data_IF_241744287715
#
_entry.id   IF_241744287715
#
_cell.length_a   1.000
_cell.length_b   1.000
_cell.length_c   1.000
_cell.angle_alpha   90.00
_cell.angle_beta   90.00
_cell.angle_gamma   90.00
#
_symmetry.space_group_name_H-M   'P 1'
#
loop_
_entity.id
_entity.type
_entity.pdbx_description
1 polymer ?
#
# COMPACT_ATOMS: atom_id res chain seq x y z
N UNK A 1 -4.51 -6.25 4.62
CA UNK A 1 -3.02 -6.10 4.74
C UNK A 1 -2.92 -6.93 3.61
N UNK A 2 -1.58 -6.86 2.90
CA UNK A 2 -1.12 -6.89 1.71
C UNK A 2 0.77 -7.34 2.25
N UNK A 3 0.98 -8.55 1.62
CA UNK A 3 2.55 -8.48 1.75
C UNK A 3 3.33 -8.38 -0.56
N UNK A 4 4.05 -8.12 -0.37
CA UNK A 4 4.69 -7.80 -1.71
C UNK A 4 5.95 -7.85 -1.91
N UNK A 5 6.87 -8.95 -2.41
CA UNK A 5 8.35 -9.01 -2.96
C UNK A 5 8.66 -7.69 -3.19
N UNK A 6 9.67 -7.28 -2.79
CA UNK A 6 10.44 -6.16 -3.77
C UNK A 6 11.28 -6.33 -4.94
N UNK A 7 10.59 -5.41 -6.14
CA UNK A 7 10.81 -6.07 -7.51
C UNK A 7 12.32 -5.60 -7.85
N UNK A 8 13.32 -4.95 -6.81
CA UNK A 8 14.44 -4.77 -6.93
C UNK A 8 15.50 -5.78 -6.05
N UNK A 9 15.30 -6.30 -4.95
CA UNK A 9 15.41 -7.15 -4.29
C UNK A 9 14.69 -8.36 -3.67
N UNK A 10 14.88 -9.58 -4.06
CA UNK A 10 14.48 -11.06 -3.87
C UNK A 10 14.31 -11.39 -2.07
N UNK A 11 15.09 -11.20 -1.24
CA UNK A 11 15.10 -10.98 0.00
C UNK A 11 14.48 -9.31 1.07
N UNK A 12 13.95 -8.78 0.14
CA UNK A 12 13.78 -7.51 0.56
C UNK A 12 12.02 -7.56 0.39
N UNK A 13 10.79 -7.36 1.37
CA UNK A 13 9.37 -7.15 1.36
C UNK A 13 8.74 -6.19 1.58
N UNK A 14 7.83 -5.64 1.22
CA UNK A 14 6.93 -4.83 1.39
C UNK A 14 5.54 -5.79 2.06
N UNK A 15 5.66 -4.70 3.64
CA UNK A 15 4.03 -5.11 3.93
C UNK A 15 3.27 -4.11 4.05
N UNK A 16 2.25 -4.17 3.69
CA UNK A 16 1.42 -2.49 3.80
C UNK A 16 -0.21 -3.03 4.49
N UNK A 17 -0.67 -2.11 4.94
CA UNK A 17 -1.48 -2.22 6.43
C UNK A 17 -2.21 -0.54 6.21
N UNK A 18 -3.55 -0.67 6.51
CA UNK A 18 -4.45 0.42 6.58
C UNK A 18 -4.22 0.50 7.72
N UNK A 19 -4.67 2.16 8.87
CA UNK A 19 -4.50 2.46 9.83
C UNK A 19 -6.34 2.77 9.48
N UNK A 20 -7.13 2.58 10.56
CA UNK A 20 -8.54 2.71 10.47
C UNK A 20 -8.90 3.68 12.41
N UNK A 21 -7.92 4.18 12.95
CA UNK A 21 -7.87 4.63 14.72
C UNK A 21 -7.46 5.92 14.00
N UNK A 22 -6.20 6.18 15.51
CA UNK A 22 -5.86 7.41 15.63
C UNK A 22 -4.43 7.56 14.87
N UNK A 23 -4.08 6.36 13.93
CA UNK A 23 -3.04 6.79 13.04
C UNK A 23 -3.39 6.13 11.69
N UNK A 24 -4.33 6.94 11.51
CA UNK A 24 -4.88 6.90 10.26
C UNK A 24 -4.28 6.62 8.76
N UNK A 25 -4.61 6.08 7.74
CA UNK A 25 -3.88 6.06 6.41
C UNK A 25 -3.13 4.88 6.07
N UNK A 26 -2.66 5.13 4.68
CA UNK A 26 -1.64 3.14 4.18
C UNK A 26 -0.38 3.45 4.58
N UNK A 27 0.11 2.75 5.29
CA UNK A 27 1.36 2.30 5.83
C UNK A 27 2.19 1.52 5.27
N UNK A 28 3.70 1.15 5.40
CA UNK A 28 4.47 0.36 5.02
C UNK A 28 5.13 -0.13 6.19
N UNK A 29 5.84 -1.48 5.95
CA UNK A 29 6.93 -1.56 6.21
C UNK A 29 7.60 -2.60 5.13
N UNK A 30 9.07 -2.64 5.44
CA UNK A 30 10.06 -3.01 4.87
C UNK A 30 10.77 -3.97 6.06
N UNK A 31 10.62 -5.38 5.43
CA UNK A 31 11.88 -6.27 6.08
C UNK A 31 12.74 -7.13 5.09
N UNK A 32 13.63 -7.38 5.50
CA UNK A 32 14.49 -7.75 4.66
C UNK A 32 15.26 -9.15 5.71
N UNK A 33 14.69 -10.29 4.80
CA UNK A 33 14.70 -11.96 5.48
C UNK A 33 16.31 -12.47 5.63
N UNK A 34 17.31 -11.94 4.89
CA UNK A 34 18.57 -11.63 5.47
C UNK A 34 19.05 -11.51 6.60
N UNK A 35 17.99 -10.29 7.17
CA UNK A 35 18.60 -10.21 8.57
C UNK A 35 18.26 -11.02 10.37
N UNK A 36 18.63 -10.83 10.89
CA UNK A 36 18.88 -11.53 12.31
C UNK A 36 18.85 -12.92 12.00
N UNK A 37 20.54 -13.19 11.37
CA UNK A 37 20.91 -14.76 10.85
C UNK A 37 19.25 -15.64 9.72
N UNK A 38 18.68 -14.84 9.22
CA UNK A 38 17.73 -15.45 8.29
C UNK A 38 16.51 -15.67 8.88
N UNK A 39 16.21 -15.16 9.85
CA UNK A 39 15.10 -14.69 10.87
C UNK A 39 14.12 -13.42 10.29
N UNK A 40 14.93 -12.81 9.37
CA UNK A 40 14.19 -11.16 9.20
C UNK A 40 14.47 -10.15 10.01
N UNK A 41 14.94 -8.82 9.33
CA UNK A 41 14.81 -7.95 10.06
C UNK A 41 14.13 -6.26 9.66
N UNK A 42 13.55 -6.06 10.47
CA UNK A 42 12.94 -4.48 10.03
C UNK A 42 14.29 -4.01 9.56
N UNK A 43 13.66 -3.60 8.24
CA UNK A 43 14.20 -2.94 7.50
C UNK A 43 13.85 -1.01 7.21
N UNK A 44 12.56 -1.59 7.39
CA UNK A 44 11.73 0.08 7.60
C UNK A 44 10.56 -0.23 8.41
N UNK A 45 9.81 0.05 9.80
CA UNK A 45 8.53 0.32 9.95
C UNK A 45 7.47 1.01 10.00
N UNK A 46 5.97 0.51 9.92
CA UNK A 46 5.25 1.58 10.11
C UNK A 46 5.18 3.13 9.41
N UNK A 47 5.56 2.92 7.90
CA UNK A 47 6.13 4.46 7.53
C UNK A 47 4.81 4.64 6.90
N UNK A 48 4.24 5.87 7.39
CA UNK A 48 3.40 6.30 6.75
C UNK A 48 3.71 6.76 5.18
N UNK A 49 2.26 6.22 4.09
CA UNK A 49 2.72 6.50 3.29
C UNK A 49 1.74 7.27 2.36
N UNK A 50 0.19 7.67 3.13
CA UNK A 50 -0.39 8.00 2.75
C UNK A 50 -1.41 8.24 3.30
N UNK A 51 -1.92 9.91 3.95
CA UNK A 51 -2.59 9.97 5.37
C UNK A 51 -4.32 9.86 4.58
N UNK A 52 -4.48 9.55 3.41
CA UNK A 52 -6.22 9.77 3.56
C UNK A 52 -7.17 8.38 3.84
N UNK A 53 -8.09 9.07 5.06
CA UNK A 53 -8.93 8.03 5.04
C UNK A 53 -9.16 6.65 4.22
N UNK A 54 -9.06 5.44 4.70
CA UNK A 54 -9.17 4.50 3.74
C UNK A 54 -9.65 3.47 3.93
N UNK A 55 -11.21 2.69 3.58
CA UNK A 55 -11.42 1.47 4.02
C UNK A 55 -10.84 0.56 4.04
N UNK A 56 -11.36 -0.77 4.82
CA UNK A 56 -10.29 -2.05 4.31
C UNK A 56 -10.54 -2.25 2.97
N UNK A 57 -9.85 -3.47 2.68
CA UNK A 57 -9.74 -4.08 1.38
C UNK A 57 -9.00 -3.77 0.40
N UNK A 58 -7.74 -3.20 1.13
CA UNK A 58 -6.45 -3.19 0.54
C UNK A 58 -6.06 -4.89 -0.08
N UNK A 59 -5.74 -4.85 -1.35
CA UNK A 59 -5.34 -5.71 -2.39
C UNK A 59 -4.44 -5.20 -3.72
N UNK A 60 -3.55 -6.11 -4.33
CA UNK A 60 -2.43 -5.94 -5.01
C UNK A 60 -2.66 -7.28 -6.34
N UNK A 61 -2.28 -6.30 -7.19
CA UNK A 61 -1.79 -7.47 -8.77
C UNK A 61 -1.03 -7.04 -9.28
N UNK A 62 -0.20 -7.64 -10.18
CA UNK A 62 1.08 -7.60 -10.81
C UNK A 62 0.97 -7.01 -12.26
N UNK A 63 1.84 -6.02 -12.05
CA UNK A 63 1.84 -5.45 -13.56
C UNK A 63 2.35 -6.13 -14.49
N UNK A 64 1.44 -5.85 -15.52
CA UNK A 64 1.78 -6.03 -16.77
C UNK A 64 3.45 -6.51 -17.63
N UNK A 65 4.18 -5.90 -16.74
CA UNK A 65 6.07 -5.97 -16.47
C UNK A 65 6.17 -6.87 -16.48
N UNK A 66 5.86 -8.21 -15.65
CA UNK A 66 6.38 -8.92 -15.26
C UNK A 66 7.12 -9.11 -13.97
N UNK A 67 7.46 -7.59 -12.95
CA UNK A 67 8.42 -7.39 -12.29
C UNK A 67 7.60 -6.83 -11.16
N UNK A 68 6.91 -5.41 -11.59
CA UNK A 68 5.97 -4.37 -10.64
C UNK A 68 4.98 -4.67 -9.92
N UNK A 69 4.43 -4.28 -8.97
CA UNK A 69 3.14 -4.38 -8.60
C UNK A 69 2.32 -3.48 -8.77
N UNK A 70 0.84 -3.06 -9.00
CA UNK A 70 -0.33 -2.35 -8.84
C UNK A 70 -0.38 -2.33 -7.11
N UNK A 71 -0.83 -1.95 -6.25
CA UNK A 71 -1.20 -2.01 -4.99
C UNK A 71 -2.49 -0.96 -5.06
N UNK A 72 -3.95 -1.77 -4.63
CA UNK A 72 -4.72 -0.98 -5.07
C UNK A 72 -5.55 -0.49 -3.47
N UNK A 73 -6.35 0.79 -2.89
CA UNK A 73 -6.98 0.82 -1.76
C UNK A 73 -7.93 1.75 -2.32
N UNK A 74 -9.56 1.95 -1.83
CA UNK A 74 -10.00 2.71 -1.78
C UNK A 74 -10.81 3.77 -0.38
N UNK A 75 -10.77 4.26 -0.81
CA UNK A 75 -10.69 5.91 0.19
C UNK A 75 -12.01 5.88 1.22
N UNK A 76 -11.95 6.30 2.33
CA UNK A 76 -12.99 6.58 3.16
C UNK A 76 -13.51 7.53 3.34
N UNK A 77 -14.76 8.28 2.84
CA UNK A 77 -15.35 9.49 3.03
C UNK A 77 -16.22 9.83 4.22
N UNK A 78 -16.79 8.72 5.02
CA UNK A 78 -17.80 9.28 6.57
C UNK A 78 -16.82 9.72 7.46
N UNK A 79 -15.64 9.47 7.90
CA UNK A 79 -14.83 10.32 8.55
C UNK A 79 -14.45 11.72 8.12
N UNK A 80 -14.14 11.77 6.47
CA UNK A 80 -13.79 12.79 6.14
C UNK A 80 -14.90 13.68 6.26
N UNK A 81 -15.92 13.92 6.42
CA UNK A 81 -17.18 14.59 6.59
C UNK A 81 -18.08 15.02 5.10
N UNK A 82 -17.86 13.67 4.07
CA UNK A 82 -17.75 13.79 2.32
C UNK A 82 -19.32 12.64 2.61
N UNK A 83 -19.81 12.93 1.16
CA UNK A 83 -21.31 11.76 1.19
C UNK A 83 -20.77 10.43 1.30
N UNK A 84 -21.11 9.75 1.61
CA UNK A 84 -21.18 8.44 2.16
C UNK A 84 -20.92 7.33 1.31
N UNK A 85 -20.73 7.65 0.05
CA UNK A 85 -20.38 7.29 -1.45
C UNK A 85 -19.69 7.74 -1.81
N UNK A 86 -18.63 6.81 -2.26
CA UNK A 86 -17.40 7.20 -3.79
C UNK A 86 -17.19 5.85 -4.03
N UNK A 87 -16.63 6.19 -5.35
CA UNK A 87 -15.81 5.53 -6.29
C UNK A 87 -14.51 5.63 -6.51
N UNK A 88 -13.69 6.10 -5.36
CA UNK A 88 -12.51 6.94 -5.36
C UNK A 88 -11.57 5.66 -4.99
N UNK A 89 -10.61 5.67 -6.04
CA UNK A 89 -9.45 4.92 -5.97
C UNK A 89 -8.49 4.91 -5.83
N UNK A 90 -7.46 4.60 -4.88
CA UNK A 90 -5.44 5.05 -5.10
C UNK A 90 -4.86 4.10 -5.53
N UNK A 91 -4.34 4.12 -6.68
CA UNK A 91 -3.44 2.73 -7.03
C UNK A 91 -1.75 3.28 -6.94
N UNK A 92 -1.14 2.77 -6.49
CA UNK A 92 0.06 2.76 -6.23
C UNK A 92 1.04 1.91 -6.55
N UNK A 93 2.31 2.26 -7.78
CA UNK A 93 2.94 1.43 -8.62
C UNK A 93 4.55 0.96 -7.30
N UNK A 94 4.26 -0.11 -7.08
CA UNK A 94 6.06 -0.92 -6.67
C UNK A 94 6.32 -1.60 -7.52
N UNK A 95 7.74 -0.48 -7.54
CA UNK A 95 8.91 -0.94 -8.66
C UNK A 95 10.06 -1.06 -8.10
N UNK A 96 11.24 -1.10 -8.53
CA UNK A 96 13.16 -0.82 -8.59
C UNK A 96 13.00 0.58 -7.80
N UNK A 97 12.39 1.77 -8.11
CA UNK A 97 12.67 3.07 -7.54
C UNK A 97 11.47 3.09 -6.47
N UNK A 98 11.25 2.07 -5.98
CA UNK A 98 10.43 2.19 -4.93
C UNK A 98 8.57 2.77 -4.72
N UNK A 99 7.68 2.77 -4.09
CA UNK A 99 6.39 3.33 -4.23
C UNK A 99 6.14 4.48 -4.59
N UNK A 100 5.35 4.72 -5.84
CA UNK A 100 5.13 5.86 -6.22
C UNK A 100 3.50 5.68 -6.44
N UNK A 101 2.46 6.92 -6.15
CA UNK A 101 1.30 6.91 -6.35
C UNK A 101 0.22 7.35 -7.26
N UNK A 102 -1.08 7.10 -7.59
CA UNK A 102 -1.50 7.48 -8.67
C UNK A 102 -2.76 7.74 -8.15
N UNK A 103 -3.85 8.87 -8.89
CA UNK A 103 -5.03 8.81 -7.50
C UNK A 103 -6.25 8.89 -9.34
N UNK A 104 -7.04 8.10 -9.21
CA UNK A 104 -8.02 7.77 -9.91
C UNK A 104 -9.78 8.05 -9.53
N UNK A 105 -10.19 8.89 -9.96
CA UNK A 105 -11.53 8.94 -9.85
C UNK A 105 -12.52 8.24 -10.53
N UNK A 106 -13.47 7.08 -10.41
CA UNK A 106 -14.37 6.72 -11.30
C UNK A 106 -15.10 7.43 -11.57
N UNK A 107 -15.42 8.25 -12.38
CA UNK A 107 -16.57 8.99 -12.81
C UNK A 107 -17.61 7.92 -12.54
N UNK A 108 -18.83 7.96 -12.39
CA UNK A 108 -20.11 7.08 -11.87
C UNK A 108 -20.57 7.36 -13.07
N UNK A 109 -21.00 5.71 -13.90
CA UNK A 109 -21.68 5.80 -15.58
C UNK A 109 -22.84 6.79 -15.34
#
# INVERSE_FOLDING_TARGET
MVILPDPADDSLFYLFSIGVSDSYGLKYSKIDLRGDNGLGKWWKKCVLLDSIYMVDGLTAVKHGNGRDWWLVARKWDYFAGLPWENNDWYIYLISTNGISGYQFKMLAP
#
